data_IF_565249593586
#
_entry.id   IF_565249593586
#
_cell.length_a   1.000
_cell.length_b   1.000
_cell.length_c   1.000
_cell.angle_alpha   90.00
_cell.angle_beta   90.00
_cell.angle_gamma   90.00
#
_symmetry.space_group_name_H-M   'P 1'
#
loop_
_entity.id
_entity.type
_entity.pdbx_description
1 polymer ?
#
# COMPACT_ATOMS: atom_id res chain seq x y z
N UNK A 1 -0.92 -0.37 -27.01
CA UNK A 1 -2.40 0.02 -26.69
C UNK A 1 -2.88 0.63 -25.75
N UNK A 2 -2.96 2.21 -25.79
CA UNK A 2 -3.20 3.29 -24.51
C UNK A 2 -4.51 3.12 -23.93
N UNK A 3 -4.34 3.65 -22.95
CA UNK A 3 -5.50 3.41 -22.13
C UNK A 3 -6.71 4.17 -22.40
N UNK A 4 -6.43 5.02 -23.53
CA UNK A 4 -7.52 5.80 -24.02
C UNK A 4 -8.09 5.79 -25.50
N UNK A 5 -7.26 4.33 -25.91
CA UNK A 5 -7.64 3.74 -26.96
C UNK A 5 -8.47 2.34 -26.99
N UNK A 6 -8.80 2.24 -25.39
CA UNK A 6 -10.13 1.63 -24.80
C UNK A 6 -10.74 2.25 -24.01
N UNK A 7 -10.95 3.26 -23.76
CA UNK A 7 -11.91 4.29 -23.46
C UNK A 7 -12.12 4.34 -22.06
N UNK A 8 -10.51 3.71 -21.21
CA UNK A 8 -10.46 3.87 -19.69
C UNK A 8 -10.54 5.36 -19.42
N UNK A 9 -11.73 5.34 -18.82
CA UNK A 9 -11.23 6.99 -18.01
C UNK A 9 -11.21 6.36 -16.25
N UNK A 10 -10.46 7.59 -15.57
CA UNK A 10 -10.19 7.53 -14.53
C UNK A 10 -10.94 8.47 -13.86
N UNK A 11 -11.55 7.88 -12.73
CA UNK A 11 -13.16 8.81 -11.66
C UNK A 11 -12.11 8.94 -10.38
N UNK A 12 -11.07 8.75 -9.83
CA UNK A 12 -10.54 8.66 -8.88
C UNK A 12 -8.76 8.58 -8.41
N UNK A 13 -8.23 8.96 -8.42
CA UNK A 13 -6.70 8.75 -7.58
C UNK A 13 -6.11 9.58 -6.05
N UNK A 14 -6.10 8.01 -5.18
CA UNK A 14 -5.60 8.77 -4.42
C UNK A 14 -4.35 7.98 -3.85
N UNK A 15 -3.53 8.71 -2.80
CA UNK A 15 -2.06 8.37 -2.48
C UNK A 15 -2.43 8.18 -1.49
N UNK A 16 -1.86 6.86 -0.89
CA UNK A 16 -1.45 6.01 0.23
C UNK A 16 -0.21 6.01 0.71
N UNK A 17 0.54 7.18 0.38
CA UNK A 17 1.97 6.53 0.48
C UNK A 17 2.01 6.82 2.22
N UNK A 18 1.66 7.69 3.17
CA UNK A 18 1.40 7.93 4.63
C UNK A 18 1.00 6.64 5.55
N UNK A 19 0.02 5.94 4.65
CA UNK A 19 0.06 4.94 5.07
C UNK A 19 0.76 3.21 5.09
N UNK A 20 1.21 3.34 3.60
CA UNK A 20 2.51 2.57 3.69
C UNK A 20 3.97 2.67 4.63
N UNK A 21 4.06 3.91 4.70
CA UNK A 21 4.99 4.58 6.09
C UNK A 21 4.30 4.13 7.26
N UNK A 22 3.46 3.27 7.71
CA UNK A 22 2.80 3.27 8.93
C UNK A 22 3.21 1.48 9.04
N UNK A 23 2.49 1.29 7.53
CA UNK A 23 2.84 -0.39 7.60
C UNK A 23 4.46 -1.12 7.43
N UNK A 24 4.96 -0.26 7.03
CA UNK A 24 6.64 -0.62 6.96
C UNK A 24 7.40 -0.47 8.41
N UNK A 25 6.76 0.51 8.98
CA UNK A 25 7.17 0.93 10.54
C UNK A 25 6.95 -0.81 11.57
N UNK A 26 5.41 -1.42 11.40
CA UNK A 26 4.64 -2.60 11.56
C UNK A 26 5.41 -3.23 11.57
N UNK A 27 5.79 -3.53 10.22
CA UNK A 27 6.28 -4.88 9.05
C UNK A 27 7.89 -4.91 10.17
N UNK A 28 8.68 -3.80 9.82
CA UNK A 28 9.88 -3.69 10.35
C UNK A 28 10.22 -4.02 11.99
N UNK A 29 9.09 -3.35 12.70
CA UNK A 29 9.18 -3.95 14.12
C UNK A 29 8.67 -5.06 14.81
N UNK A 30 7.79 -5.77 13.94
CA UNK A 30 7.53 -7.16 14.21
C UNK A 30 7.96 -8.29 13.90
N UNK A 31 8.95 -7.64 12.63
CA UNK A 31 9.92 -8.21 12.00
C UNK A 31 11.27 -8.47 13.17
N UNK A 32 11.63 -7.59 13.32
CA UNK A 32 12.86 -7.10 14.00
C UNK A 32 12.23 -8.30 15.67
N UNK A 33 11.18 -7.96 16.33
CA UNK A 33 10.73 -8.94 17.70
C UNK A 33 10.63 -10.15 17.61
N UNK A 34 10.65 -10.79 16.62
CA UNK A 34 10.51 -11.96 16.16
C UNK A 34 11.45 -12.76 15.14
N UNK A 35 12.57 -12.02 15.24
CA UNK A 35 13.76 -12.03 14.19
C UNK A 35 14.42 -14.00 14.59
N UNK A 36 14.78 -14.21 15.62
CA UNK A 36 15.31 -15.02 16.10
C UNK A 36 14.15 -16.75 15.52
N UNK A 37 13.06 -16.15 15.78
CA UNK A 37 11.92 -17.35 15.52
C UNK A 37 11.79 -17.45 14.33
N UNK A 38 11.74 -16.38 13.54
CA UNK A 38 11.73 -16.81 12.16
C UNK A 38 12.67 -17.46 11.53
N UNK A 39 13.96 -16.95 11.74
CA UNK A 39 15.20 -17.62 11.87
C UNK A 39 14.81 -19.11 11.96
N UNK A 40 14.92 -19.40 13.31
CA UNK A 40 15.19 -21.18 13.59
C UNK A 40 13.82 -21.96 12.65
N UNK A 41 12.50 -20.91 12.86
CA UNK A 41 11.44 -21.99 12.20
C UNK A 41 11.78 -21.87 10.16
N UNK A 42 12.34 -21.11 10.41
CA UNK A 42 11.92 -20.94 8.63
C UNK A 42 13.60 -21.56 7.84
N UNK A 43 14.55 -21.76 8.96
CA UNK A 43 16.02 -22.21 8.55
C UNK A 43 16.76 -21.44 7.76
N UNK A 44 16.36 -20.43 7.60
CA UNK A 44 17.11 -19.06 6.71
C UNK A 44 18.63 -18.33 7.78
N UNK A 45 19.49 -18.15 6.79
CA UNK A 45 20.85 -17.76 7.64
C UNK A 45 20.88 -16.37 7.82
N UNK A 46 22.17 -16.03 8.44
CA UNK A 46 22.38 -14.20 9.27
C UNK A 46 21.68 -13.31 7.83
N UNK A 47 22.51 -14.20 6.74
CA UNK A 47 22.89 -13.15 5.35
C UNK A 47 21.22 -12.60 4.61
N UNK A 48 20.88 -13.95 4.84
CA UNK A 48 19.20 -13.75 4.39
C UNK A 48 18.45 -12.87 5.47
N UNK A 49 18.52 -12.79 6.80
CA UNK A 49 17.64 -11.99 7.67
C UNK A 49 18.05 -10.50 7.75
N UNK A 50 19.96 -10.24 7.74
CA UNK A 50 19.72 -9.12 7.55
C UNK A 50 19.22 -8.58 6.10
N UNK A 51 19.63 -8.97 4.87
CA UNK A 51 18.93 -8.64 3.65
C UNK A 51 17.33 -8.40 3.85
N UNK A 52 16.62 -8.76 4.27
CA UNK A 52 15.58 -9.00 4.48
C UNK A 52 14.97 -7.95 5.61
N UNK A 53 15.63 -7.49 6.77
CA UNK A 53 15.44 -6.07 7.45
C UNK A 53 16.13 -4.53 6.85
N UNK A 54 17.37 -5.29 5.79
CA UNK A 54 17.12 -3.77 4.74
C UNK A 54 16.45 -3.39 3.94
N UNK A 55 15.91 -4.62 3.18
CA UNK A 55 14.93 -4.43 2.54
C UNK A 55 13.76 -3.55 2.96
N UNK A 56 12.77 -4.50 3.85
CA UNK A 56 12.21 -3.40 4.56
C UNK A 56 12.56 -1.85 5.01
N UNK A 57 13.48 -2.08 5.76
CA UNK A 57 13.89 -0.12 6.14
C UNK A 57 14.39 0.61 4.77
N UNK A 58 14.71 0.16 3.79
CA UNK A 58 14.85 0.96 2.09
C UNK A 58 13.60 1.08 1.53
N UNK A 59 12.74 -0.03 1.83
CA UNK A 59 11.37 0.39 1.13
C UNK A 59 10.82 1.23 2.06
N UNK A 60 10.69 1.33 3.33
CA UNK A 60 9.94 2.37 4.46
C UNK A 60 10.65 3.48 4.39
N UNK A 61 12.26 3.71 3.91
CA UNK A 61 12.74 4.87 3.94
C UNK A 61 12.41 5.51 2.28
N UNK A 62 12.23 4.95 1.31
CA UNK A 62 11.35 5.16 -0.07
C UNK A 62 10.20 5.99 0.23
N UNK A 63 9.26 5.28 0.90
CA UNK A 63 8.10 5.99 1.63
C UNK A 63 7.97 7.15 2.21
N UNK A 64 9.23 7.18 3.23
CA UNK A 64 9.09 8.07 3.84
C UNK A 64 9.27 9.55 3.56
N UNK A 65 10.42 9.13 2.82
CA UNK A 65 10.83 10.86 1.79
C UNK A 65 10.22 10.77 0.95
N UNK A 66 9.59 10.55 0.02
CA UNK A 66 8.37 10.42 -1.19
C UNK A 66 9.04 9.87 -2.39
N UNK A 67 9.96 9.29 -1.95
CA UNK A 67 10.52 8.89 -3.53
C UNK A 67 10.04 7.33 -4.08
N UNK A 68 9.01 6.95 -2.90
CA UNK A 68 7.98 6.22 -3.88
C UNK A 68 6.69 6.24 -3.14
N UNK A 69 6.07 6.09 -3.70
CA UNK A 69 4.14 6.18 -3.56
C UNK A 69 3.31 4.98 -4.15
N UNK A 70 2.18 5.06 -3.49
CA UNK A 70 1.37 4.30 -3.18
C UNK A 70 0.15 4.49 -3.95
N UNK A 71 -0.50 4.22 -5.03
CA UNK A 71 -2.01 5.21 -5.20
C UNK A 71 -2.62 3.99 -5.67
N UNK A 72 -3.78 4.39 -5.02
CA UNK A 72 -5.50 3.91 -5.13
C UNK A 72 -5.86 4.44 -6.90
N UNK A 73 -6.26 3.36 -7.66
CA UNK A 73 -6.93 4.46 -8.67
C UNK A 73 -8.47 3.63 -9.07
N UNK A 74 -9.37 5.10 -9.15
CA UNK A 74 -10.53 4.22 -9.77
C UNK A 74 -10.92 4.66 -11.15
N UNK A 75 -11.11 3.21 -12.12
CA UNK A 75 -11.37 3.25 -13.20
C UNK A 75 -12.29 3.05 -13.62
N UNK A 76 -13.30 3.13 -14.58
CA UNK A 76 -13.94 2.82 -15.87
C UNK A 76 -13.93 2.72 -16.93
N UNK A 77 -14.27 1.45 -17.63
CA UNK A 77 -14.46 0.84 -19.36
C UNK A 77 -15.77 1.96 -20.00
N UNK A 78 -15.61 2.71 -20.95
CA UNK A 78 -16.59 3.78 -21.36
C UNK A 78 -16.81 5.21 -20.28
N UNK A 79 -17.01 5.84 -20.60
CA UNK A 79 -17.89 6.98 -20.13
C UNK A 79 -19.14 6.68 -18.93
N UNK A 80 -18.50 7.03 -17.51
CA UNK A 80 -19.75 6.72 -16.48
C UNK A 80 -20.69 8.58 -15.90
N UNK A 81 -21.43 8.50 -15.93
CA UNK A 81 -22.82 9.53 -16.24
C UNK A 81 -23.15 9.30 -14.72
N UNK A 82 -23.39 8.31 -14.05
CA UNK A 82 -24.23 8.00 -13.04
C UNK A 82 -23.17 7.61 -11.16
N UNK A 83 -21.75 8.24 -11.68
CA UNK A 83 -20.89 8.22 -10.67
C UNK A 83 -21.16 9.40 -9.36
N UNK A 84 -21.47 9.64 -8.53
CA UNK A 84 -21.72 10.98 -7.42
C UNK A 84 -20.25 11.80 -8.02
N UNK A 85 -20.66 13.18 -8.23
CA UNK A 85 -20.70 14.37 -8.07
C UNK A 85 -19.12 14.43 -7.11
N UNK A 86 -19.44 14.15 -5.87
CA UNK A 86 -18.83 13.95 -4.67
C UNK A 86 -18.43 12.84 -4.00
N UNK A 87 -17.12 12.94 -3.66
CA UNK A 87 -16.47 11.54 -2.52
C UNK A 87 -17.06 11.15 -1.04
N UNK A 88 -18.54 12.03 -0.91
CA UNK A 88 -18.84 11.89 0.37
C UNK A 88 -19.24 10.27 0.67
N UNK A 89 -19.66 9.51 -0.35
CA UNK A 89 -20.06 7.89 0.00
C UNK A 89 -18.97 7.02 0.24
N UNK A 90 -17.42 7.68 -0.09
CA UNK A 90 -16.14 6.76 0.77
C UNK A 90 -16.14 7.17 1.71
N UNK A 91 -16.72 8.12 2.84
CA UNK A 91 -16.32 8.29 3.98
C UNK A 91 -17.20 8.35 5.15
N UNK A 92 -18.77 7.63 4.23
CA UNK A 92 -19.40 7.78 5.15
C UNK A 92 -19.14 6.21 5.89
N UNK A 93 -19.56 5.74 7.14
CA UNK A 93 -19.17 4.33 7.73
C UNK A 93 -20.37 3.24 7.54
N UNK A 94 -19.75 2.22 7.05
CA UNK A 94 -20.18 1.00 6.69
C UNK A 94 -20.83 0.74 8.20
N UNK A 95 -21.62 0.27 8.60
CA UNK A 95 -22.64 -0.34 9.91
C UNK A 95 -21.38 -1.42 9.97
N UNK A 96 -20.87 -2.31 9.75
CA UNK A 96 -19.69 -3.37 9.99
C UNK A 96 -18.37 -2.64 10.87
N UNK A 97 -18.16 -1.44 10.44
CA UNK A 97 -16.75 -1.04 10.38
C UNK A 97 -16.64 0.08 11.43
N UNK A 98 -18.06 0.31 12.38
CA UNK A 98 -17.77 1.79 12.60
C UNK A 98 -17.07 1.31 14.49
N UNK A 99 -16.03 1.41 14.88
CA UNK A 99 -14.85 1.29 15.61
C UNK A 99 -15.46 2.52 16.62
#
# INVERSE_FOLDING_TARGET
KRAVDREINILDIENLRPHYVLTGQRWRANFLRNYDEIKAVMGFDDRFMRTWEFYLASGLAGFALGLLNLIQMVMTNGLRTDYPVTREFLYQALPEYAY
#
